data_IF_060108714261
#
_entry.id   IF_060108714261
#
_cell.length_a   1.000
_cell.length_b   1.000
_cell.length_c   1.000
_cell.angle_alpha   90.00
_cell.angle_beta   90.00
_cell.angle_gamma   90.00
#
_symmetry.space_group_name_H-M   'P 1'
#
loop_
_entity.id
_entity.type
_entity.pdbx_description
1 polymer ?
#
# COMPACT_ATOMS: atom_id res chain seq x y z
N UNK A 1 9.76 -10.53 -6.56
CA UNK A 1 8.03 -10.49 -7.71
C UNK A 1 7.82 -11.36 -8.40
N UNK A 2 8.70 -12.48 -8.85
CA UNK A 2 8.27 -13.48 -9.80
C UNK A 2 7.14 -14.39 -9.02
N UNK A 3 7.30 -14.72 -7.96
CA UNK A 3 6.49 -15.27 -7.31
C UNK A 3 4.61 -14.53 -7.11
N UNK A 4 4.63 -13.35 -7.18
CA UNK A 4 3.28 -12.56 -7.30
C UNK A 4 2.35 -12.31 -8.68
N UNK A 5 3.70 -12.58 -9.55
CA UNK A 5 3.02 -12.57 -10.85
C UNK A 5 2.27 -13.76 -11.63
N UNK A 6 1.33 -13.93 -12.11
CA UNK A 6 0.95 -14.72 -12.80
C UNK A 6 1.42 -15.55 -13.79
N UNK A 7 1.58 -17.04 -13.99
CA UNK A 7 2.32 -17.35 -15.23
C UNK A 7 1.94 -16.59 -16.82
N UNK A 8 0.82 -16.28 -16.73
CA UNK A 8 0.14 -15.69 -17.79
C UNK A 8 0.74 -14.12 -17.99
N UNK A 9 0.99 -14.13 -19.26
CA UNK A 9 1.71 -12.69 -19.75
C UNK A 9 0.42 -11.79 -20.39
N UNK A 10 0.51 -10.48 -20.64
CA UNK A 10 -0.96 -10.12 -21.71
C UNK A 10 -0.09 -9.75 -22.80
N UNK A 11 1.16 -9.38 -22.58
CA UNK A 11 2.20 -8.84 -24.06
C UNK A 11 3.64 -8.84 -22.62
N UNK A 12 4.82 -8.01 -24.00
CA UNK A 12 6.22 -8.46 -23.67
C UNK A 12 6.40 -7.61 -22.72
N UNK A 13 5.67 -6.70 -21.55
CA UNK A 13 5.99 -5.31 -20.82
C UNK A 13 5.05 -4.94 -19.92
N UNK A 14 3.72 -6.40 -19.88
CA UNK A 14 2.90 -6.30 -18.62
C UNK A 14 2.96 -7.51 -17.69
N UNK A 15 2.79 -7.68 -16.74
CA UNK A 15 3.00 -8.63 -15.87
C UNK A 15 1.48 -8.13 -15.23
N UNK A 16 0.82 -9.58 -14.74
CA UNK A 16 -0.74 -9.96 -14.11
C UNK A 16 -0.09 -10.16 -12.74
N UNK A 17 -0.29 -9.19 -11.60
CA UNK A 17 -0.62 -9.02 -10.46
C UNK A 17 -1.45 -10.31 -10.24
N UNK A 18 -0.83 -11.65 -9.22
CA UNK A 18 -1.22 -12.71 -8.45
C UNK A 18 -2.75 -12.16 -7.74
N UNK A 19 -3.87 -11.97 -7.86
CA UNK A 19 -5.21 -11.06 -6.60
C UNK A 19 -5.42 -11.96 -5.86
N UNK A 20 -5.41 -13.32 -5.82
CA UNK A 20 -5.75 -14.29 -4.49
C UNK A 20 -4.44 -14.11 -3.54
N UNK A 21 -3.06 -14.07 -4.23
CA UNK A 21 -1.75 -13.57 -3.24
C UNK A 21 -2.02 -12.16 -2.50
N UNK A 22 -2.54 -11.07 -3.43
CA UNK A 22 -2.77 -9.46 -3.23
C UNK A 22 -3.83 -9.64 -1.98
N UNK A 23 -4.77 -10.13 -2.00
CA UNK A 23 -6.16 -10.67 -0.69
C UNK A 23 -5.45 -11.04 0.24
N UNK A 24 -4.68 -12.05 0.35
CA UNK A 24 -3.89 -13.08 1.39
C UNK A 24 -3.31 -11.75 2.44
N UNK A 25 -2.20 -11.39 1.74
CA UNK A 25 -1.04 -10.02 2.07
C UNK A 25 -1.97 -8.79 2.79
N UNK A 26 -2.94 -8.32 1.65
CA UNK A 26 -4.16 -7.56 2.26
C UNK A 26 -4.27 -7.72 3.73
N UNK A 27 -4.93 -8.76 4.29
CA UNK A 27 -5.76 -9.26 5.22
C UNK A 27 -4.86 -9.49 6.29
N UNK A 28 -3.20 -9.96 6.19
CA UNK A 28 -2.23 -9.98 6.78
C UNK A 28 -2.01 -7.96 7.17
N UNK A 29 -1.67 -7.63 6.15
CA UNK A 29 -1.41 -5.93 6.55
C UNK A 29 -2.37 -5.15 7.32
N UNK A 30 -3.90 -5.77 7.42
CA UNK A 30 -4.76 -5.08 7.67
C UNK A 30 -4.49 -5.36 9.36
N UNK A 31 -4.46 -6.78 9.72
CA UNK A 31 -4.76 -7.47 11.24
C UNK A 31 -3.30 -6.88 11.86
N UNK A 32 -2.40 -6.55 11.11
CA UNK A 32 -1.54 -6.00 11.76
C UNK A 32 -1.35 -4.71 11.97
N UNK A 33 -2.04 -3.68 11.36
CA UNK A 33 -1.91 -2.12 11.40
C UNK A 33 -3.21 -2.21 12.39
N UNK A 34 -4.02 -2.79 12.39
CA UNK A 34 -5.46 -2.71 13.34
C UNK A 34 -4.90 -2.90 14.79
N UNK A 35 -4.05 -4.19 14.94
CA UNK A 35 -3.42 -4.11 16.36
C UNK A 35 -2.37 -3.53 16.45
N UNK A 36 -1.91 -2.65 15.83
CA UNK A 36 -0.48 -1.83 15.94
C UNK A 36 -1.09 -0.28 16.84
N UNK A 37 -2.54 0.45 15.75
CA UNK A 37 -3.87 0.94 15.95
C UNK A 37 -4.00 1.27 17.27
N UNK A 38 -4.68 -0.02 17.61
CA UNK A 38 -5.13 -0.06 19.10
C UNK A 38 -3.96 0.07 19.94
N UNK A 39 -2.82 -0.39 19.87
CA UNK A 39 -1.44 0.21 20.82
C UNK A 39 -1.54 2.02 20.51
N UNK A 40 -2.35 2.68 20.44
CA UNK A 40 -1.54 4.03 19.68
C UNK A 40 -0.38 4.77 19.63
N UNK A 41 -0.17 3.15 18.44
CA UNK A 41 1.09 3.84 17.58
C UNK A 41 1.04 4.84 16.72
N UNK A 42 1.88 5.85 16.25
CA UNK A 42 1.74 6.54 15.34
C UNK A 42 1.92 6.02 14.05
N UNK A 43 1.61 6.35 13.05
CA UNK A 43 1.71 6.06 11.52
C UNK A 43 2.29 6.98 10.41
N UNK A 44 2.75 6.95 9.47
CA UNK A 44 3.54 7.66 8.61
C UNK A 44 3.22 7.22 7.17
N UNK A 45 2.35 8.05 6.05
CA UNK A 45 1.91 7.64 4.91
C UNK A 45 2.86 8.40 4.39
N UNK A 46 3.88 7.73 3.17
CA UNK A 46 5.02 8.11 2.19
C UNK A 46 4.03 8.03 0.77
N UNK A 47 4.39 8.99 -0.04
CA UNK A 47 3.88 8.77 -1.21
C UNK A 47 4.49 10.16 -2.02
N UNK A 48 5.27 10.01 -3.16
CA UNK A 48 6.01 11.20 -3.36
C UNK A 48 5.76 11.24 -4.91
N UNK A 49 5.37 9.79 -5.77
CA UNK A 49 4.90 10.10 -7.16
C UNK A 49 3.72 10.86 -7.52
N UNK A 50 3.75 12.29 -8.28
CA UNK A 50 2.45 12.64 -8.79
C UNK A 50 1.27 12.44 -9.13
N UNK A 51 0.93 11.19 -9.33
CA UNK A 51 -0.33 10.08 -8.81
C UNK A 51 -0.72 9.86 -7.48
N UNK A 52 0.50 9.37 -6.51
CA UNK A 52 -0.02 9.21 -5.38
C UNK A 52 0.17 10.37 -3.98
N UNK A 53 0.67 11.68 -4.50
CA UNK A 53 0.54 12.44 -3.75
C UNK A 53 -0.63 12.83 -2.97
N UNK A 54 -1.72 13.06 -3.77
CA UNK A 54 -2.65 13.23 -2.98
C UNK A 54 -3.60 12.35 -2.37
N UNK A 55 -3.84 11.14 -3.26
CA UNK A 55 -4.18 10.38 -2.15
C UNK A 55 -3.42 9.82 -0.57
N UNK A 56 -2.28 9.96 -0.45
CA UNK A 56 -1.99 9.56 0.84
C UNK A 56 -2.08 10.79 1.68
N UNK A 57 -1.72 12.03 1.25
CA UNK A 57 -2.19 13.58 2.07
C UNK A 57 -3.52 13.15 3.02
N UNK A 58 -4.28 12.66 1.81
CA UNK A 58 -5.85 12.92 2.38
C UNK A 58 -6.38 11.33 3.45
N UNK A 59 -5.77 10.46 3.07
CA UNK A 59 -5.54 9.34 3.63
C UNK A 59 -5.33 9.39 4.78
N UNK A 60 -3.74 10.24 5.28
CA UNK A 60 -3.45 10.25 6.56
C UNK A 60 -3.86 11.56 7.52
N UNK A 61 -4.63 12.53 6.71
CA UNK A 61 -5.99 13.50 7.69
C UNK A 61 -6.96 12.84 7.56
N UNK A 62 -7.30 11.91 7.17
CA UNK A 62 -8.52 11.41 7.78
C UNK A 62 -8.32 10.52 8.80
N UNK A 63 -7.07 9.99 8.89
CA UNK A 63 -6.59 9.31 10.09
C UNK A 63 -5.87 9.78 11.24
N UNK A 64 -5.95 11.06 11.19
CA UNK A 64 -5.08 12.51 11.82
C UNK A 64 -3.51 11.77 11.97
N UNK A 65 -2.89 11.19 10.83
CA UNK A 65 -1.36 10.41 10.80
C UNK A 65 -0.67 11.63 9.73
N UNK A 66 0.78 11.20 10.22
CA UNK A 66 1.75 11.75 9.48
C UNK A 66 1.76 11.37 7.86
N UNK A 67 2.33 12.25 7.08
CA UNK A 67 2.56 11.70 5.75
C UNK A 67 3.68 13.02 4.97
N UNK A 68 4.03 12.26 4.20
CA UNK A 68 5.26 12.93 3.23
C UNK A 68 4.92 12.20 1.96
N UNK A 69 3.98 13.65 1.27
CA UNK A 69 3.99 13.60 -0.16
C UNK A 69 5.06 14.11 -0.72
N UNK A 70 6.28 14.74 -0.30
CA UNK A 70 7.19 15.71 -1.00
C UNK A 70 8.48 15.03 -0.98
N UNK A 71 9.46 15.06 -1.84
CA UNK A 71 10.60 14.61 -1.60
C UNK A 71 11.22 14.21 -0.38
N UNK A 72 11.59 12.53 0.00
CA UNK A 72 11.88 12.56 1.19
C UNK A 72 13.33 12.08 1.36
#
# INVERSE_FOLDING_TARGET
MKEFIVPKRLNKNAHIIDIVKTQKYLEFAYSLVEKLAAKGVSFIFVGTKRQAKKTVKEAAERTNSLYVSERW
#
